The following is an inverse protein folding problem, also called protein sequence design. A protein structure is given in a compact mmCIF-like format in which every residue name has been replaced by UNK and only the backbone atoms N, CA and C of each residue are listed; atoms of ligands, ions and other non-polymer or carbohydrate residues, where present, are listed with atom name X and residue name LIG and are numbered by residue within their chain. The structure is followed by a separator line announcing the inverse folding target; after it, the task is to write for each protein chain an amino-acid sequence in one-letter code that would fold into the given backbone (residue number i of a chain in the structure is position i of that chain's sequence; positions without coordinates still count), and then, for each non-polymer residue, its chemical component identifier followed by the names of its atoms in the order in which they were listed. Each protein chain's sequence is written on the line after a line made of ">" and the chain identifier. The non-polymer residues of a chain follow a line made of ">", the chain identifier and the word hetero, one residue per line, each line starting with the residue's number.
data_IF_068952547695
#
_entry.id   IF_068952547695
#
_cell.length_a   1.000
_cell.length_b   1.000
_cell.length_c   1.000
_cell.angle_alpha   90.00
_cell.angle_beta   90.00
_cell.angle_gamma   90.00
#
_symmetry.space_group_name_H-M   'P 1'
#
loop_
_entity.id
_entity.type
_entity.pdbx_description
1 polymer ?
#
# COMPACT_ATOMS: atom_id res chain seq x y z
N UNK A 1 13.68 6.14 0.62
CA UNK A 1 12.13 5.60 0.92
C UNK A 1 12.29 6.65 -0.61
N UNK A 2 11.42 6.09 -1.43
CA UNK A 2 10.76 6.93 -2.59
C UNK A 2 9.66 7.54 -2.28
N UNK A 3 9.64 8.49 -2.10
CA UNK A 3 8.20 9.23 -2.20
C UNK A 3 6.70 9.45 -3.11
N UNK A 4 5.72 9.48 -2.44
CA UNK A 4 4.55 9.02 -3.18
C UNK A 4 4.81 9.84 -4.44
N UNK A 5 4.54 8.42 -5.66
CA UNK A 5 4.24 9.49 -6.98
C UNK A 5 3.15 9.49 -7.13
N UNK A 6 2.45 10.98 -7.82
CA UNK A 6 1.33 11.14 -8.44
C UNK A 6 1.66 10.56 -9.62
N UNK A 7 0.57 9.52 -9.99
CA UNK A 7 0.44 8.83 -11.22
C UNK A 7 -0.63 8.87 -12.35
N UNK A 8 -1.66 9.31 -11.52
CA UNK A 8 -3.26 9.48 -12.20
C UNK A 8 -3.90 10.75 -11.68
N UNK A 9 -4.37 11.69 -12.41
CA UNK A 9 -5.17 12.53 -12.07
C UNK A 9 -6.49 12.36 -13.26
N UNK A 10 -7.42 12.34 -12.79
CA UNK A 10 -9.02 12.47 -14.00
C UNK A 10 -10.05 13.25 -12.83
N UNK A 11 -10.66 13.92 -13.72
CA UNK A 11 -11.72 14.68 -13.28
C UNK A 11 -12.88 13.64 -14.06
N UNK A 12 -14.08 13.48 -13.68
CA UNK A 12 -15.36 12.74 -13.48
C UNK A 12 -16.52 13.68 -13.44
N UNK A 13 -17.43 13.72 -13.87
CA UNK A 13 -18.71 14.11 -13.41
C UNK A 13 -20.02 13.17 -13.66
N UNK A 14 -20.79 13.35 -12.84
CA UNK A 14 -21.78 12.08 -12.26
C UNK A 14 -23.25 13.24 -12.68
N UNK A 15 -23.50 14.38 -13.23
CA UNK A 15 -24.61 15.07 -13.69
C UNK A 15 -24.20 16.18 -12.31
N UNK A 16 -24.43 15.86 -11.57
CA UNK A 16 -24.61 17.07 -10.48
C UNK A 16 -23.52 17.20 -9.49
N UNK A 17 -22.37 16.93 -10.03
CA UNK A 17 -21.49 16.24 -8.66
C UNK A 17 -19.66 16.22 -9.93
N UNK A 18 -18.91 17.24 -9.40
CA UNK A 18 -17.77 17.06 -10.49
C UNK A 18 -16.71 16.44 -9.18
N UNK A 19 -15.98 15.48 -9.63
CA UNK A 19 -15.27 14.41 -8.61
C UNK A 19 -13.80 15.00 -9.51
N UNK A 20 -12.98 15.11 -8.25
CA UNK A 20 -11.51 15.18 -8.67
C UNK A 20 -10.60 14.05 -8.24
N UNK A 21 -10.19 13.07 -9.23
CA UNK A 21 -9.53 11.67 -8.63
C UNK A 21 -7.86 12.01 -8.84
N UNK A 22 -7.05 11.80 -7.78
CA UNK A 22 -6.12 11.27 -7.72
C UNK A 22 -5.55 10.08 -7.34
N UNK A 23 -4.51 9.69 -7.65
CA UNK A 23 -3.82 8.17 -7.35
C UNK A 23 -2.16 8.11 -7.22
N UNK A 24 -2.11 8.21 -6.13
CA UNK A 24 -0.50 7.99 -5.27
C UNK A 24 -0.05 6.54 -5.00
N UNK A 25 1.30 6.58 -6.26
CA UNK A 25 1.49 4.92 -5.64
C UNK A 25 2.67 5.07 -4.11
N UNK A 26 2.93 4.20 -3.49
CA UNK A 26 3.71 3.65 -2.49
C UNK A 26 4.74 2.87 -2.92
N UNK A 27 6.09 3.02 -3.14
CA UNK A 27 6.66 1.49 -3.36
C UNK A 27 6.50 0.65 -4.72
N UNK A 28 6.83 -0.66 -4.53
CA UNK A 28 6.68 -1.30 -5.51
C UNK A 28 5.16 -1.67 -5.70
N UNK A 29 4.67 -1.06 -7.31
CA UNK A 29 3.32 -0.71 -7.77
C UNK A 29 1.78 -1.92 -7.42
N UNK A 30 1.71 -1.84 -5.94
CA UNK A 30 1.02 -3.08 -5.02
C UNK A 30 0.40 -2.20 -3.98
N UNK A 31 0.52 -0.80 -3.91
CA UNK A 31 -0.19 -0.39 -2.98
C UNK A 31 -0.54 1.61 -3.73
N UNK A 32 -1.48 1.81 -3.06
CA UNK A 32 -2.03 3.07 -3.65
C UNK A 32 -2.87 3.82 -3.02
N UNK A 33 -2.43 5.38 -2.52
CA UNK A 33 -3.75 6.30 -2.12
C UNK A 33 -4.62 6.88 -3.40
N UNK A 34 -5.90 6.42 -3.32
CA UNK A 34 -6.92 6.97 -4.41
C UNK A 34 -7.57 8.15 -3.56
N UNK A 35 -7.13 9.35 -3.97
CA UNK A 35 -8.35 10.87 -2.96
C UNK A 35 -9.11 10.92 -4.30
N UNK A 36 -10.30 10.90 -4.09
CA UNK A 36 -12.00 11.80 -5.00
C UNK A 36 -12.28 12.77 -3.82
N UNK A 37 -11.70 13.67 -4.28
CA UNK A 37 -12.46 15.00 -3.77
C UNK A 37 -14.07 15.33 -4.50
N UNK A 38 -15.04 15.59 -3.96
CA UNK A 38 -16.03 15.85 -4.42
C UNK A 38 -15.62 17.49 -4.75
N UNK A 39 -16.01 18.05 -5.33
CA UNK A 39 -15.87 19.64 -5.98
C UNK A 39 -16.90 20.65 -5.07
N UNK A 40 -18.10 19.81 -4.86
CA UNK A 40 -19.02 20.68 -4.32
C UNK A 40 -19.63 20.18 -3.02
N UNK A 41 -18.93 19.25 -2.17
CA UNK A 41 -18.97 18.40 -0.99
C UNK A 41 -18.10 17.85 -0.35
N UNK A 42 -16.98 18.81 0.52
CA UNK A 42 -15.73 18.32 1.47
C UNK A 42 -16.76 17.15 2.14
N UNK A 43 -17.56 17.12 3.10
CA UNK A 43 -17.89 15.36 3.29
C UNK A 43 -18.06 14.37 2.94
N UNK A 44 -18.42 14.18 0.83
CA UNK A 44 -18.36 13.15 0.23
C UNK A 44 -17.00 12.88 -0.70
N UNK A 45 -16.19 13.76 0.20
CA UNK A 45 -14.70 13.45 -0.61
C UNK A 45 -14.25 12.68 0.63
N UNK A 46 -13.57 11.40 -0.05
CA UNK A 46 -12.61 10.41 0.46
C UNK A 46 -11.16 10.46 -0.17
N UNK A 47 -10.20 9.31 0.23
CA UNK A 47 -9.42 8.83 0.78
C UNK A 47 -9.17 7.62 1.08
N UNK A 48 -9.13 6.47 -0.33
CA UNK A 48 -8.78 5.11 -0.27
C UNK A 48 -7.57 4.57 -0.17
N UNK A 49 -7.32 3.85 0.51
CA UNK A 49 -5.43 2.99 0.34
C UNK A 49 -6.26 1.81 0.09
N UNK A 50 -4.96 1.29 -1.12
CA UNK A 50 -5.94 -0.01 -1.69
C UNK A 50 -4.21 -0.82 -2.45
N UNK A 51 -4.59 -1.94 -1.88
CA UNK A 51 -3.73 -3.17 -2.09
C UNK A 51 -3.66 -3.80 -4.07
N UNK A 52 -2.97 -3.79 -4.63
CA UNK A 52 -3.08 -4.65 -5.90
C UNK A 52 -2.72 -6.10 -5.20
N UNK A 53 -3.94 -7.16 -5.29
CA UNK A 53 -4.16 -8.43 -5.59
C UNK A 53 -2.84 -9.05 -6.39
N UNK A 54 -2.90 -10.51 -6.33
CA UNK A 54 -2.34 -11.53 -7.09
C UNK A 54 -3.23 -11.77 -8.86
N UNK A 55 -4.34 -11.75 -8.50
CA UNK A 55 -4.95 -11.02 -9.65
C UNK A 55 -5.25 -9.96 -10.45
N UNK A 56 -4.63 -8.89 -10.19
CA UNK A 56 -4.17 -7.70 -10.74
C UNK A 56 -5.49 -6.58 -10.13
N UNK A 57 -6.49 -7.06 -9.43
CA UNK A 57 -7.20 -6.32 -9.08
C UNK A 57 -7.33 -5.47 -7.80
N UNK A 58 -7.42 -4.33 -7.34
CA UNK A 58 -7.54 -3.40 -6.33
C UNK A 58 -8.71 -4.02 -5.08
N UNK A 59 -7.90 -3.97 -3.96
CA UNK A 59 -8.37 -4.12 -2.49
C UNK A 59 -8.20 -2.94 -1.79
N UNK A 60 -9.64 -2.69 -1.20
CA UNK A 60 -9.50 -1.80 -0.09
C UNK A 60 -9.11 -1.89 1.42
N UNK A 61 -7.99 -1.31 1.53
CA UNK A 61 -7.91 -1.71 3.12
C UNK A 61 -7.93 -0.32 3.93
N UNK A 62 -8.40 1.14 3.32
CA UNK A 62 -8.73 1.91 4.71
C UNK A 62 -9.58 2.76 3.65
N UNK A 63 -10.75 3.17 4.15
CA UNK A 63 -11.87 4.36 3.58
C UNK A 63 -11.67 5.37 4.53
N UNK A 64 -11.06 6.81 5.05
CA UNK A 64 -10.94 8.14 5.21
C UNK A 64 -11.49 8.93 4.56
N UNK A 65 -12.20 10.15 5.59
CA UNK A 65 -12.02 11.56 4.71
C UNK A 65 -10.91 11.99 4.01
N UNK A 66 -11.30 12.56 2.73
CA UNK A 66 -10.13 13.03 2.09
C UNK A 66 -9.35 14.49 3.24
N UNK A 67 -9.92 14.91 4.12
CA UNK A 67 -9.13 15.87 4.65
C UNK A 67 -7.49 14.97 5.71
N UNK A 68 -7.84 13.45 5.48
CA UNK A 68 -6.92 12.88 6.60
C UNK A 68 -6.28 11.71 5.23
N UNK A 69 -5.78 11.95 4.16
CA UNK A 69 -5.43 11.51 3.37
C UNK A 69 -3.71 11.37 3.21
N UNK A 70 -3.30 12.36 4.44
CA UNK A 70 -1.85 12.11 4.50
C UNK A 70 -2.02 11.02 5.73
N UNK A 71 -2.99 10.72 6.58
CA UNK A 71 -3.03 9.70 7.07
C UNK A 71 -3.20 8.32 6.67
N UNK A 72 -3.44 8.62 5.47
CA UNK A 72 -3.75 7.18 4.39
C UNK A 72 -2.49 6.69 3.32
N UNK A 73 -1.95 7.96 3.06
CA UNK A 73 -0.25 8.13 2.47
C UNK A 73 0.46 7.23 3.61
N UNK A 74 0.40 7.69 4.86
CA UNK A 74 1.35 7.40 5.97
C UNK A 74 0.79 5.76 6.67
N UNK A 75 -0.70 5.37 6.37
CA UNK A 75 -0.31 3.97 6.48
C UNK A 75 -0.23 3.08 5.57
N UNK A 76 -0.25 3.43 4.31
CA UNK A 76 0.15 2.67 3.31
C UNK A 76 1.69 2.79 2.70
N UNK A 77 2.48 3.88 3.42
CA UNK A 77 3.93 3.43 3.64
C UNK A 77 4.31 2.47 4.59
N UNK A 78 3.58 2.52 5.88
CA UNK A 78 3.76 1.42 6.73
C UNK A 78 3.66 0.11 6.28
N UNK A 79 2.37 0.13 6.11
CA UNK A 79 2.00 -1.30 5.27
C UNK A 79 3.18 -2.36 4.30
N UNK A 80 3.72 -1.04 3.25
CA UNK A 80 4.83 -1.31 2.90
C UNK A 80 6.05 -1.95 3.18
N UNK A 81 6.32 -1.04 4.33
CA UNK A 81 7.47 -1.09 4.85
C UNK A 81 7.11 -2.81 5.68
N UNK A 82 6.32 -2.57 6.19
CA UNK A 82 6.21 -4.56 7.12
C UNK A 82 6.24 -5.43 6.23
N UNK A 83 5.52 -5.39 4.98
CA UNK A 83 5.52 -5.85 3.65
C UNK A 83 7.32 -6.53 3.58
N UNK A 84 8.00 -5.26 3.27
CA UNK A 84 8.93 -5.15 2.85
C UNK A 84 10.26 -6.41 3.72
N UNK A 85 10.06 -5.72 4.87
CA UNK A 85 10.65 -6.24 6.57
C UNK A 85 9.90 -7.79 6.47
N UNK A 86 9.34 -7.67 6.34
CA UNK A 86 8.26 -9.50 6.35
C UNK A 86 8.76 -10.06 5.18
N UNK A 87 9.27 -10.16 3.96
CA UNK A 87 10.00 -10.68 3.08
C UNK A 87 11.46 -11.19 3.07
N UNK A 88 12.30 -9.91 4.05
CA UNK A 88 13.69 -10.04 4.23
C UNK A 88 13.52 -10.90 5.20
N UNK A 89 12.53 -10.97 6.00
CA UNK A 89 12.70 -11.89 7.86
C UNK A 89 12.62 -13.19 6.86
N UNK A 90 12.07 -13.77 6.16
CA UNK A 90 11.39 -15.14 5.69
C UNK A 90 12.87 -15.28 4.77
N UNK A 91 13.37 -14.82 4.12
CA UNK A 91 14.42 -15.01 2.77
C UNK A 91 15.32 -15.21 3.41
N UNK A 92 16.08 -14.64 4.77
CA UNK A 92 17.10 -14.31 5.50
C UNK A 92 17.19 -15.88 6.40
N UNK A 93 15.63 -16.37 7.14
CA UNK A 93 15.22 -17.54 7.61
C UNK A 93 15.59 -18.69 6.55
N UNK A 94 15.20 -18.64 5.65
CA UNK A 94 15.39 -19.45 4.38
C UNK A 94 16.58 -19.45 4.42
N UNK A 95 17.61 -18.88 3.93
CA UNK A 95 18.97 -18.67 4.07
C UNK A 95 19.32 -19.82 5.39
N UNK A 96 19.09 -19.24 6.33
CA UNK A 96 20.06 -19.53 7.23
C UNK A 96 19.63 -21.53 7.53
N UNK A 97 18.30 -21.28 7.29
CA UNK A 97 18.17 -23.08 7.20
C UNK A 97 18.76 -24.13 6.29
N UNK A 98 18.58 -23.61 5.25
CA UNK A 98 19.75 -24.28 4.14
C UNK A 98 21.35 -24.36 4.47
N UNK A 99 21.57 -23.10 4.90
CA UNK A 99 23.13 -23.05 5.44
C UNK A 99 23.38 -23.85 6.97
N UNK A 100 22.32 -24.14 7.61
CA UNK A 100 22.75 -24.92 8.47
C UNK A 100 21.65 -26.40 8.58
N UNK A 101 21.50 -26.91 7.20
CA UNK A 101 20.78 -28.23 7.09
C UNK A 101 21.60 -29.39 7.53
N UNK A 102 22.99 -29.02 7.85
CA UNK A 102 24.41 -30.65 7.87
C UNK A 102 25.46 -29.76 8.54
N UNK A 103 25.21 -29.10 10.06
CA UNK A 103 26.02 -29.12 11.09
C UNK A 103 26.07 -30.16 11.82
N UNK A 104 26.85 -31.35 11.93
CA UNK A 104 26.92 -32.27 13.14
C UNK A 104 26.05 -31.65 14.56
N UNK A 105 25.39 -32.00 15.04
CA UNK A 105 25.26 -31.97 16.23
C UNK A 105 26.29 -32.31 17.36
N UNK A 106 27.55 -31.47 17.92
CA UNK A 106 28.40 -31.66 18.46
C UNK A 106 27.63 -32.29 19.96
N UNK A 107 27.46 -33.17 20.18
CA UNK A 107 26.37 -33.73 21.27
C UNK A 107 25.74 -34.98 21.53
N UNK A 108 26.24 -35.71 20.80
CA UNK A 108 25.14 -36.75 20.82
C UNK A 108 26.87 -38.17 21.66
N UNK A 109 26.50 -38.09 22.94
CA UNK A 109 27.39 -39.13 23.22
C UNK A 109 26.71 -40.37 23.45
#
# INVERSE_FOLDING_TARGET
>A
MSAPRLVDERIATNGEHHLLERCYHHGPDTLRVRVVRDLHSAPRSSAVTERRTTCHSWTVLADLPAQHWYDATSACTLATTASVLGRVAVTVLEQALREHTSAPVFGER
#
